data_IF_291546961556
#
_entry.id   IF_291546961556
#
_cell.length_a   1.000
_cell.length_b   1.000
_cell.length_c   1.000
_cell.angle_alpha   90.00
_cell.angle_beta   90.00
_cell.angle_gamma   90.00
#
_symmetry.space_group_name_H-M   'P 1'
#
loop_
_entity.id
_entity.type
_entity.pdbx_description
1 polymer ?
#
# COMPACT_ATOMS: atom_id res chain seq x y z
N UNK A 1 -6.14 0.76 6.32
CA UNK A 1 -6.50 -0.13 5.26
C UNK A 1 -5.68 -0.29 4.93
N UNK A 2 -5.30 -1.34 3.76
CA UNK A 2 -4.01 -1.29 3.32
C UNK A 2 -4.46 -1.91 1.41
N UNK A 3 -3.65 -1.43 0.28
CA UNK A 3 -4.24 -1.58 -0.90
C UNK A 3 -2.82 -1.90 -1.58
N UNK A 4 -3.25 -3.08 -1.79
CA UNK A 4 -2.03 -3.55 -2.95
C UNK A 4 -2.48 -3.57 -4.14
N UNK A 5 -1.53 -2.60 -5.07
CA UNK A 5 -1.88 -2.78 -6.11
C UNK A 5 -0.12 -3.37 -7.20
N UNK A 6 -0.81 -3.95 -8.08
CA UNK A 6 -0.29 -4.50 -9.28
C UNK A 6 -0.10 -3.59 -10.07
N UNK A 7 -0.27 -2.37 -10.20
CA UNK A 7 0.37 -1.34 -11.02
C UNK A 7 0.83 -0.25 -10.81
N UNK A 8 1.90 0.65 -11.37
CA UNK A 8 2.44 1.74 -10.87
C UNK A 8 1.73 3.13 -11.33
N UNK A 9 1.16 3.99 -10.95
CA UNK A 9 0.83 5.23 -11.85
C UNK A 9 1.80 6.51 -11.50
N UNK A 10 2.45 6.58 -12.57
CA UNK A 10 3.50 7.53 -12.97
C UNK A 10 2.63 8.78 -12.67
N UNK A 11 3.24 9.32 -11.53
CA UNK A 11 2.94 11.09 -11.37
C UNK A 11 1.68 11.22 -10.54
N UNK A 12 1.50 10.70 -9.60
CA UNK A 12 0.43 10.07 -9.00
C UNK A 12 0.84 10.50 -7.71
N UNK A 13 -0.52 11.29 -6.88
CA UNK A 13 -0.07 11.76 -5.28
C UNK A 13 0.59 10.61 -4.78
N UNK A 14 1.17 10.76 -4.17
CA UNK A 14 2.64 9.98 -3.36
C UNK A 14 3.45 8.69 -3.93
N UNK A 15 3.02 8.83 -5.56
CA UNK A 15 4.03 8.08 -6.02
C UNK A 15 3.31 6.50 -5.85
N UNK A 16 1.91 6.22 -5.99
CA UNK A 16 0.90 5.24 -5.87
C UNK A 16 0.70 3.89 -7.10
N UNK A 17 -0.12 3.37 -6.64
CA UNK A 17 -0.98 2.67 -8.09
C UNK A 17 -2.16 3.22 -8.01
N UNK A 18 -2.92 2.98 -8.81
CA UNK A 18 -4.62 3.73 -8.94
C UNK A 18 -5.44 3.36 -7.86
N UNK A 19 -5.65 2.46 -7.52
CA UNK A 19 -6.57 1.97 -6.67
C UNK A 19 -6.28 2.40 -5.44
N UNK A 20 -5.33 2.52 -5.17
CA UNK A 20 -5.13 3.54 -3.82
C UNK A 20 -5.19 5.04 -3.89
N UNK A 21 -5.22 5.21 -4.81
CA UNK A 21 -5.71 6.89 -5.10
C UNK A 21 -7.35 6.75 -5.14
N UNK A 22 -7.84 5.81 -5.67
CA UNK A 22 -9.16 5.85 -5.81
C UNK A 22 -10.09 5.68 -4.21
N UNK A 23 -9.59 4.70 -3.61
CA UNK A 23 -9.56 4.13 -2.17
C UNK A 23 -9.13 5.74 -1.36
N UNK A 24 -8.32 6.18 -1.37
CA UNK A 24 -8.22 7.45 -0.57
C UNK A 24 -9.06 8.91 -1.02
N UNK A 25 -9.48 9.03 -2.58
CA UNK A 25 -10.67 9.70 -3.11
C UNK A 25 -12.06 9.50 -2.50
N UNK A 26 -12.13 7.85 -2.20
CA UNK A 26 -13.55 7.44 -2.00
C UNK A 26 -14.23 7.75 -0.19
N UNK A 27 -12.32 7.57 0.45
CA UNK A 27 -12.22 7.80 1.73
C UNK A 27 -12.56 9.09 2.39
N UNK A 28 -12.41 10.17 1.35
CA UNK A 28 -11.92 11.47 2.17
C UNK A 28 -12.63 12.47 2.62
N UNK A 29 -14.05 11.71 2.52
CA UNK A 29 -14.96 12.67 3.27
C UNK A 29 -15.39 11.79 4.69
N UNK A 30 -14.90 10.96 4.95
CA UNK A 30 -14.68 10.26 6.37
C UNK A 30 -14.58 11.29 7.53
N UNK A 31 -15.34 12.05 8.45
CA UNK A 31 -14.80 12.25 9.34
C UNK A 31 -13.96 12.13 9.85
N UNK A 32 -13.83 10.23 10.70
CA UNK A 32 -12.78 9.82 10.90
C UNK A 32 -11.98 8.92 10.08
N UNK A 33 -10.77 9.43 9.46
CA UNK A 33 -9.82 8.69 8.17
C UNK A 33 -9.02 7.76 8.80
N UNK A 34 -9.11 6.98 8.45
CA UNK A 34 -8.45 5.55 8.38
C UNK A 34 -7.11 5.97 8.05
N UNK A 35 -6.20 5.06 8.70
CA UNK A 35 -4.47 4.77 7.51
C UNK A 35 -5.06 4.49 6.50
N UNK A 36 -4.45 4.84 5.20
CA UNK A 36 -4.55 4.29 4.08
C UNK A 36 -2.63 4.17 3.80
N UNK A 37 -2.37 3.27 3.66
CA UNK A 37 -1.05 2.53 2.56
C UNK A 37 -1.11 1.82 1.66
N UNK A 38 -0.42 2.06 0.42
CA UNK A 38 -0.27 1.50 -0.25
C UNK A 38 0.99 0.34 -0.42
N UNK A 39 0.63 -0.97 -1.12
CA UNK A 39 2.25 -2.04 -1.37
C UNK A 39 1.66 -2.43 -2.82
N UNK A 40 2.44 -1.89 -3.26
CA UNK A 40 3.17 -1.97 -4.74
C UNK A 40 4.24 -3.76 -4.78
N UNK A 41 2.78 -4.66 -5.82
CA UNK A 41 3.54 -5.69 -5.57
C UNK A 41 3.14 -6.28 -7.18
N UNK A 42 4.04 -7.42 -7.65
CA UNK A 42 4.28 -8.20 -8.72
C UNK A 42 4.33 -7.60 -9.79
N UNK A 43 5.22 -6.26 -9.66
CA UNK A 43 5.63 -5.50 -10.37
C UNK A 43 6.54 -6.14 -12.04
N UNK A 44 5.95 -5.99 -13.46
CA UNK A 44 7.02 -6.54 -13.98
C UNK A 44 6.19 -8.06 -14.34
N UNK A 45 5.54 -8.70 -13.85
CA UNK A 45 5.02 -9.88 -13.69
C UNK A 45 5.64 -10.75 -12.84
N UNK A 46 6.38 -10.52 -11.82
CA UNK A 46 6.93 -10.86 -10.77
C UNK A 46 6.00 -11.64 -9.72
N UNK A 47 6.11 -12.96 -9.27
CA UNK A 47 5.42 -13.53 -8.37
C UNK A 47 4.88 -12.50 -7.32
N UNK A 48 3.97 -13.03 -6.66
CA UNK A 48 3.50 -12.63 -5.23
C UNK A 48 3.88 -13.52 -4.26
N UNK A 49 4.99 -13.81 -3.45
CA UNK A 49 4.97 -14.77 -2.77
C UNK A 49 4.26 -14.90 -1.45
N UNK A 50 3.48 -15.97 -0.93
CA UNK A 50 3.19 -16.44 0.78
C UNK A 50 4.10 -15.21 1.45
N UNK A 51 5.39 -15.34 1.52
CA UNK A 51 6.01 -14.93 2.59
C UNK A 51 6.00 -13.53 2.56
N UNK A 52 5.94 -12.79 1.27
CA UNK A 52 5.60 -11.30 0.69
C UNK A 52 4.42 -10.81 1.65
N UNK A 53 3.45 -11.29 1.27
CA UNK A 53 2.20 -11.47 2.03
C UNK A 53 2.05 -11.52 3.43
N UNK A 54 2.63 -12.22 3.89
CA UNK A 54 3.23 -12.62 5.72
C UNK A 54 3.69 -11.07 6.40
N UNK A 55 4.87 -10.69 5.38
CA UNK A 55 5.55 -9.55 6.19
C UNK A 55 4.60 -7.94 5.47
N UNK A 56 3.93 -8.19 4.91
CA UNK A 56 2.79 -7.45 4.68
C UNK A 56 1.74 -7.08 5.69
N UNK A 57 0.91 -8.55 6.13
CA UNK A 57 0.10 -8.92 6.90
C UNK A 57 0.97 -7.91 8.45
N UNK A 58 2.22 -8.34 8.71
CA UNK A 58 2.97 -8.35 10.01
C UNK A 58 2.81 -6.78 10.28
N UNK A 59 3.49 -6.19 8.99
CA UNK A 59 3.55 -5.08 8.83
C UNK A 59 2.31 -3.75 9.00
N UNK A 60 1.27 -4.56 8.30
CA UNK A 60 -0.18 -3.85 8.92
C UNK A 60 -0.60 -3.70 9.87
N UNK A 61 -0.22 -5.22 10.61
CA UNK A 61 -0.43 -5.33 11.77
C UNK A 61 0.12 -4.35 13.16
N UNK A 62 1.16 -4.18 12.74
CA UNK A 62 2.09 -3.40 13.87
C UNK A 62 1.39 -1.76 13.06
N UNK A 63 1.54 -1.44 12.25
CA UNK A 63 0.94 -0.44 12.19
C UNK A 63 -0.90 0.12 12.78
N UNK A 64 -1.66 -0.60 12.89
CA UNK A 64 -2.48 -0.46 13.01
C UNK A 64 -2.92 -0.58 15.32
N UNK A 65 -1.76 -1.24 15.64
CA UNK A 65 -1.45 -0.85 17.16
C UNK A 65 -0.69 0.24 17.10
N UNK A 66 0.59 0.74 16.26
CA UNK A 66 0.91 2.08 17.04
C UNK A 66 0.58 2.94 15.81
N UNK A 67 -0.34 2.97 15.28
CA UNK A 67 -0.51 4.41 14.72
C UNK A 67 0.41 5.14 13.25
N UNK A 68 1.45 4.50 13.80
CA UNK A 68 2.93 4.88 12.92
C UNK A 68 2.76 4.49 11.56
N UNK A 69 3.27 5.30 10.74
CA UNK A 69 3.71 4.97 9.26
C UNK A 69 4.66 5.02 8.62
N UNK A 70 5.81 4.13 8.47
CA UNK A 70 7.20 4.51 8.23
C UNK A 70 6.83 5.07 6.57
N UNK A 71 6.20 4.38 5.59
CA UNK A 71 6.18 4.72 4.46
C UNK A 71 4.51 4.62 3.75
N UNK A 72 3.97 5.37 3.24
CA UNK A 72 2.85 5.33 2.52
C UNK A 72 2.85 4.68 1.63
N UNK A 73 3.48 4.54 1.00
CA UNK A 73 3.42 3.49 -0.74
C UNK A 73 5.04 2.63 -0.44
N UNK A 74 4.71 1.46 -0.33
CA UNK A 74 5.93 0.75 -0.15
C UNK A 74 6.05 -0.40 -1.54
N UNK A 75 7.29 -0.30 -2.25
CA UNK A 75 7.52 -1.11 -3.41
C UNK A 75 7.88 -2.50 -3.07
N UNK A 76 7.15 -3.59 -3.15
CA UNK A 76 7.58 -5.31 -2.82
C UNK A 76 8.08 -6.19 -3.66
N UNK A 77 9.66 -6.59 -3.63
CA UNK A 77 9.83 -7.59 -4.51
C UNK A 77 11.08 -6.97 -5.24
N UNK A 78 10.75 -5.70 -5.26
CA UNK A 78 12.06 -5.14 -6.46
C UNK A 78 13.15 -4.77 -5.67
N UNK A 79 14.17 -4.76 -6.34
CA UNK A 79 15.12 -4.58 -6.38
C UNK A 79 15.69 -3.01 -6.19
N UNK A 80 16.55 -2.65 -5.14
CA UNK A 80 17.07 -1.43 -4.74
C UNK A 80 17.73 -1.04 -5.64
#
# INVERSE_FOLDING_TARGET
VAVLDNDFSFGSAHCGGVIFQEIRSALYDLSEKPIIVNYLIGLGGREITVDAMKSIGKEIYEISKTKEVKQVVKWVGVRE
#
